data_IF_128654330662
#
_entry.id   IF_128654330662
#
_cell.length_a   1.000
_cell.length_b   1.000
_cell.length_c   1.000
_cell.angle_alpha   90.00
_cell.angle_beta   90.00
_cell.angle_gamma   90.00
#
_symmetry.space_group_name_H-M   'P 1'
#
loop_
_entity.id
_entity.type
_entity.pdbx_description
1 polymer ?
#
# COMPACT_ATOMS: atom_id res chain seq x y z
N UNK A 1 17.15 -20.35 -45.24
CA UNK A 1 16.87 -19.17 -45.31
C UNK A 1 17.26 -18.19 -46.94
N UNK A 2 17.90 -18.48 -47.44
CA UNK A 2 18.29 -17.76 -49.07
C UNK A 2 16.82 -17.51 -49.50
N UNK A 3 16.05 -18.70 -49.70
CA UNK A 3 14.53 -18.46 -50.14
C UNK A 3 13.73 -17.10 -49.52
N UNK A 4 13.97 -17.03 -48.45
CA UNK A 4 13.27 -15.99 -47.35
C UNK A 4 13.58 -14.53 -48.15
N UNK A 5 15.02 -14.34 -47.92
CA UNK A 5 15.64 -13.12 -48.14
C UNK A 5 14.97 -13.03 -49.95
N UNK A 6 15.39 -14.61 -50.96
CA UNK A 6 15.35 -14.14 -52.14
C UNK A 6 14.13 -13.42 -52.38
N UNK A 7 12.99 -13.60 -51.51
CA UNK A 7 11.43 -13.09 -51.43
C UNK A 7 11.16 -12.19 -51.37
N UNK A 8 11.90 -11.36 -49.88
CA UNK A 8 11.72 -9.84 -49.24
C UNK A 8 12.73 -9.25 -50.53
N UNK A 9 13.66 -9.21 -51.35
CA UNK A 9 14.56 -8.58 -51.85
C UNK A 9 13.84 -8.44 -53.70
N UNK A 10 12.63 -9.51 -53.68
CA UNK A 10 11.95 -9.75 -55.06
C UNK A 10 10.55 -8.24 -54.48
N UNK A 11 10.25 -8.16 -53.72
CA UNK A 11 8.91 -7.61 -52.63
C UNK A 11 9.34 -6.92 -52.24
N UNK A 12 9.46 -5.47 -52.78
CA UNK A 12 10.52 -4.25 -51.63
C UNK A 12 8.97 -3.87 -51.15
N UNK A 13 7.47 -3.27 -51.81
CA UNK A 13 6.99 -2.96 -51.07
C UNK A 13 6.28 -3.80 -49.80
N UNK A 14 6.05 -5.06 -50.04
CA UNK A 14 5.81 -5.24 -48.68
C UNK A 14 6.73 -5.71 -47.53
N UNK A 15 8.07 -5.26 -47.84
CA UNK A 15 9.11 -5.45 -47.13
C UNK A 15 8.95 -4.04 -46.35
N UNK A 16 8.89 -2.89 -46.87
CA UNK A 16 8.52 -1.43 -46.72
C UNK A 16 7.41 -1.41 -45.66
N UNK A 17 6.30 -1.73 -46.44
CA UNK A 17 4.82 -2.13 -45.70
C UNK A 17 5.34 -2.84 -44.05
N UNK A 18 5.71 -3.69 -43.80
CA UNK A 18 5.97 -4.68 -42.96
C UNK A 18 6.99 -3.51 -41.94
N UNK A 19 8.41 -3.22 -42.16
CA UNK A 19 8.86 -1.86 -41.81
C UNK A 19 8.15 -1.29 -40.88
N UNK A 20 7.16 -0.52 -41.23
CA UNK A 20 6.15 0.28 -40.86
C UNK A 20 5.23 -0.14 -39.75
N UNK A 21 4.85 -0.76 -40.41
CA UNK A 21 3.89 -1.99 -39.31
C UNK A 21 4.58 -2.22 -38.12
N UNK A 22 5.61 -2.48 -38.47
CA UNK A 22 6.71 -2.59 -36.90
C UNK A 22 6.81 -1.35 -36.11
N UNK A 23 7.23 -0.12 -36.82
CA UNK A 23 7.49 0.98 -36.13
C UNK A 23 6.11 1.21 -35.77
N UNK A 24 4.85 1.15 -36.31
CA UNK A 24 3.76 1.99 -36.05
C UNK A 24 3.50 1.28 -34.58
N UNK A 25 3.49 -0.40 -34.75
CA UNK A 25 3.19 -1.29 -33.75
C UNK A 25 4.12 -0.94 -32.37
N UNK A 26 5.50 -0.73 -32.57
CA UNK A 26 6.19 -0.46 -31.89
C UNK A 26 5.86 0.86 -30.86
N UNK A 27 5.82 1.69 -31.59
CA UNK A 27 5.27 3.18 -30.78
C UNK A 27 4.13 3.35 -30.20
N UNK A 28 3.36 2.19 -30.78
CA UNK A 28 2.04 2.37 -29.88
C UNK A 28 2.22 1.10 -28.38
N UNK A 29 3.17 0.65 -28.51
CA UNK A 29 3.79 -0.57 -27.46
C UNK A 29 4.58 0.26 -26.21
N UNK A 30 5.50 0.85 -27.01
CA UNK A 30 5.87 1.62 -26.38
C UNK A 30 5.65 2.82 -25.04
N UNK A 31 4.20 3.43 -25.91
CA UNK A 31 3.13 4.17 -25.09
C UNK A 31 2.19 3.34 -24.43
N UNK A 32 1.87 2.19 -24.18
CA UNK A 32 1.49 1.67 -23.39
C UNK A 32 1.87 0.63 -22.32
N UNK A 33 3.49 0.63 -22.34
CA UNK A 33 4.18 -0.06 -21.24
C UNK A 33 4.09 0.80 -20.04
N UNK A 34 3.97 -0.26 -18.82
CA UNK A 34 4.07 0.29 -17.77
C UNK A 34 5.30 0.35 -17.43
N UNK A 35 5.67 1.72 -16.30
CA UNK A 35 6.70 2.61 -16.29
C UNK A 35 7.24 2.31 -15.07
N UNK A 36 8.11 1.64 -14.27
CA UNK A 36 8.50 1.43 -13.36
C UNK A 36 10.24 1.87 -13.18
N UNK A 37 10.23 2.15 -12.15
CA UNK A 37 12.06 2.35 -11.38
C UNK A 37 12.43 0.96 -11.08
N UNK A 38 11.38 0.08 -10.30
CA UNK A 38 12.21 -1.13 -9.63
C UNK A 38 10.74 -2.25 -9.86
N UNK A 39 10.95 -3.49 -10.48
CA UNK A 39 9.96 -4.70 -10.72
C UNK A 39 9.09 -4.69 -9.45
N UNK A 40 7.91 -4.86 -9.46
CA UNK A 40 7.18 -5.32 -8.62
C UNK A 40 7.12 -6.89 -8.16
N UNK A 41 7.62 -6.76 -6.87
CA UNK A 41 7.68 -8.13 -6.57
C UNK A 41 6.78 -8.45 -5.89
N UNK A 42 5.48 -9.34 -6.61
CA UNK A 42 4.51 -9.74 -5.96
C UNK A 42 5.00 -11.56 -4.51
N UNK A 43 5.08 -11.27 -3.72
CA UNK A 43 5.88 -12.35 -2.34
C UNK A 43 4.54 -13.21 -1.95
N UNK A 44 4.63 -14.68 -2.95
CA UNK A 44 3.92 -15.76 -2.79
C UNK A 44 3.58 -15.63 -1.25
N UNK A 45 2.81 -15.29 -0.65
CA UNK A 45 2.72 -15.63 1.18
C UNK A 45 1.08 -14.47 1.28
N UNK A 46 0.80 -15.38 2.09
CA UNK A 46 -0.47 -14.72 3.35
C UNK A 46 0.04 -14.25 4.36
N UNK A 47 -0.43 -13.63 4.86
CA UNK A 47 -0.15 -12.49 6.51
C UNK A 47 -1.20 -13.10 7.44
N UNK A 48 -1.05 -13.91 8.35
CA UNK A 48 -2.34 -13.78 9.65
C UNK A 48 -2.09 -12.74 10.79
N UNK A 49 -2.69 -11.63 11.01
CA UNK A 49 -2.56 -11.44 12.28
C UNK A 49 -3.74 -11.58 13.21
N UNK A 50 -3.77 -12.09 15.02
CA UNK A 50 -4.33 -12.34 15.70
C UNK A 50 -4.44 -11.58 16.68
N UNK A 51 -5.53 -10.83 17.15
CA UNK A 51 -5.31 -9.81 18.16
C UNK A 51 -5.69 -10.44 19.57
N UNK A 52 -4.96 -10.43 20.34
CA UNK A 52 -5.49 -11.31 21.61
C UNK A 52 -4.87 -10.45 23.04
N UNK A 53 -5.88 -9.44 23.36
CA UNK A 53 -5.36 -8.36 24.39
C UNK A 53 -5.15 -8.53 25.43
N UNK A 54 -4.27 -7.92 25.84
CA UNK A 54 -3.90 -8.79 27.42
C UNK A 54 -3.04 -9.46 27.53
N UNK A 55 -2.49 -10.53 26.19
CA UNK A 55 -2.35 -11.49 26.92
C UNK A 55 -0.47 -11.55 26.29
N UNK A 56 0.02 -12.66 27.51
CA UNK A 56 1.71 -12.36 27.23
C UNK A 56 2.25 -12.70 25.96
N UNK A 57 3.39 -12.74 25.67
CA UNK A 57 3.73 -13.55 24.35
C UNK A 57 3.83 -15.19 24.11
N UNK A 58 4.24 -15.74 25.95
CA UNK A 58 4.56 -17.26 25.73
C UNK A 58 3.16 -17.90 25.64
N UNK A 59 2.19 -16.78 25.84
CA UNK A 59 0.36 -17.13 26.27
C UNK A 59 -0.33 -17.57 24.09
N UNK A 60 0.17 -16.34 24.01
CA UNK A 60 0.05 -16.08 22.06
C UNK A 60 0.61 -16.83 21.43
N UNK A 61 1.77 -17.93 21.80
CA UNK A 61 2.57 -18.97 21.73
C UNK A 61 1.99 -20.05 21.11
N UNK A 62 1.49 -20.62 22.44
CA UNK A 62 1.22 -21.30 23.19
C UNK A 62 -0.69 -21.88 22.72
N UNK A 63 -0.87 -21.16 22.77
CA UNK A 63 -2.80 -21.28 22.61
C UNK A 63 -2.88 -20.76 21.28
N UNK A 64 -2.49 -19.72 20.35
CA UNK A 64 -2.65 -19.33 19.16
C UNK A 64 -1.51 -19.85 18.12
N UNK A 65 -0.62 -19.25 18.19
CA UNK A 65 0.74 -20.06 16.96
C UNK A 65 0.32 -21.05 17.00
N UNK A 66 0.95 -22.01 18.27
CA UNK A 66 0.83 -23.59 17.59
C UNK A 66 -0.36 -24.05 16.74
N UNK A 67 -1.50 -23.93 17.28
CA UNK A 67 -2.26 -24.08 17.20
C UNK A 67 -2.71 -24.08 15.24
N UNK A 68 -2.24 -22.48 15.22
CA UNK A 68 -2.26 -22.22 13.10
C UNK A 68 -1.25 -22.91 13.54
N UNK A 69 0.01 -23.31 13.22
CA UNK A 69 1.05 -23.45 12.89
C UNK A 69 0.44 -25.13 12.59
N UNK A 70 -0.48 -26.04 13.69
CA UNK A 70 -0.52 -27.60 13.62
C UNK A 70 -1.74 -27.69 12.33
N UNK A 71 -2.29 -26.83 12.05
CA UNK A 71 -3.45 -26.76 11.33
C UNK A 71 -3.12 -26.35 10.00
N UNK A 72 -2.11 -25.63 10.02
CA UNK A 72 -1.61 -25.09 8.55
C UNK A 72 -0.28 -26.72 7.93
N UNK A 73 -0.02 -26.87 8.93
CA UNK A 73 0.93 -28.22 8.73
C UNK A 73 0.23 -29.38 7.99
N UNK A 74 -1.52 -29.35 7.68
CA UNK A 74 -1.85 -30.44 7.28
C UNK A 74 -2.12 -29.96 5.27
N UNK A 75 -1.76 -28.96 5.12
CA UNK A 75 -1.86 -28.12 3.28
C UNK A 75 -0.94 -28.71 2.92
N UNK A 76 -0.69 -29.23 1.60
CA UNK A 76 0.45 -29.41 1.09
C UNK A 76 1.23 -28.41 0.25
N UNK A 77 0.61 -27.11 0.10
CA UNK A 77 1.16 -26.00 -0.52
C UNK A 77 1.91 -25.14 0.41
N UNK A 78 1.75 -25.52 1.92
CA UNK A 78 3.18 -24.71 2.37
C UNK A 78 4.12 -24.91 2.56
N UNK A 79 5.42 -24.29 2.08
CA UNK A 79 6.71 -24.11 1.89
C UNK A 79 7.25 -23.69 3.40
N UNK A 80 6.98 -22.54 3.69
CA UNK A 80 7.61 -22.10 5.52
C UNK A 80 6.13 -21.36 6.23
N UNK A 81 6.43 -21.08 7.23
CA UNK A 81 5.81 -20.53 8.14
C UNK A 81 6.53 -20.22 9.30
N UNK A 82 6.35 -18.62 9.27
CA UNK A 82 7.37 -17.51 10.24
C UNK A 82 6.06 -16.95 10.75
N UNK A 83 6.38 -17.41 12.43
CA UNK A 83 5.32 -16.71 13.56
C UNK A 83 5.92 -16.59 14.06
N UNK A 84 5.64 -14.93 14.63
CA UNK A 84 6.39 -14.08 15.87
C UNK A 84 5.08 -13.61 17.15
N UNK A 85 5.50 -14.06 17.91
CA UNK A 85 4.38 -13.83 19.37
C UNK A 85 4.81 -12.16 19.97
N UNK A 86 4.12 -11.75 19.97
CA UNK A 86 3.64 -9.83 20.40
C UNK A 86 3.10 -10.11 21.76
N UNK A 87 3.65 -8.83 22.43
CA UNK A 87 2.08 -9.12 23.46
C UNK A 87 0.84 -8.71 22.54
N UNK A 88 -0.33 -9.08 23.46
CA UNK A 88 -1.47 -9.00 22.59
C UNK A 88 -1.61 -9.09 21.19
N UNK A 89 -0.65 -9.78 20.33
CA UNK A 89 -1.05 -10.33 19.20
C UNK A 89 -0.12 -11.02 18.59
N UNK A 90 -0.31 -12.21 17.71
CA UNK A 90 0.29 -12.97 16.79
C UNK A 90 0.52 -12.72 15.54
N UNK A 91 1.65 -12.74 14.71
CA UNK A 91 2.01 -12.18 13.31
C UNK A 91 2.64 -13.88 12.93
N UNK A 92 1.77 -14.23 12.16
CA UNK A 92 2.07 -15.08 10.92
C UNK A 92 1.98 -15.27 9.82
N UNK A 93 3.41 -15.38 9.07
CA UNK A 93 3.78 -15.61 7.67
C UNK A 93 3.88 -17.04 7.16
N UNK A 94 2.91 -17.13 6.13
CA UNK A 94 2.56 -18.31 5.52
C UNK A 94 3.34 -18.66 4.13
N UNK A 95 4.66 -19.01 3.47
CA UNK A 95 4.80 -18.79 2.29
C UNK A 95 4.37 -19.94 1.33
N UNK A 96 4.00 -20.01 0.15
CA UNK A 96 3.94 -20.64 -0.97
C UNK A 96 4.80 -21.23 -1.49
N UNK A 97 4.91 -22.10 -2.65
CA UNK A 97 5.79 -22.64 -3.74
C UNK A 97 5.49 -21.61 -5.26
N UNK A 98 6.63 -21.54 -5.78
CA UNK A 98 6.08 -20.91 -7.23
C UNK A 98 4.93 -21.38 -8.14
N UNK A 99 4.41 -21.05 -8.80
CA UNK A 99 2.95 -21.16 -9.43
C UNK A 99 2.01 -21.87 -8.64
N UNK A 100 1.61 -21.29 -7.42
CA UNK A 100 1.01 -22.23 -7.04
C UNK A 100 -0.60 -20.65 -6.89
N UNK A 101 -1.52 -20.86 -7.28
CA UNK A 101 -2.68 -19.85 -7.61
C UNK A 101 -2.91 -19.00 -5.62
N UNK A 102 -2.35 -17.43 -5.73
CA UNK A 102 -2.26 -17.14 -4.62
C UNK A 102 -3.90 -16.74 -3.88
N UNK A 103 -4.69 -16.64 -4.80
CA UNK A 103 -6.03 -16.63 -3.83
C UNK A 103 -6.60 -17.50 -4.02
N UNK A 104 -6.21 -19.29 -4.10
CA UNK A 104 -7.03 -20.58 -3.67
C UNK A 104 -6.10 -21.13 -2.45
N UNK A 105 -4.76 -20.76 -2.64
CA UNK A 105 -3.92 -20.39 -1.30
C UNK A 105 -4.60 -19.96 -0.17
N UNK A 106 -4.53 -18.68 -0.02
CA UNK A 106 -5.59 -17.47 0.85
C UNK A 106 -7.04 -18.49 1.47
N UNK A 107 -7.39 -19.16 -0.04
CA UNK A 107 -8.87 -20.08 0.64
C UNK A 107 -8.43 -20.93 1.43
N UNK A 108 -7.17 -21.88 1.15
CA UNK A 108 -6.99 -22.82 1.76
C UNK A 108 -6.66 -23.12 3.48
N UNK A 109 -5.72 -21.79 3.63
CA UNK A 109 -5.08 -21.22 4.57
C UNK A 109 -6.39 -20.77 5.52
N UNK A 110 -7.00 -19.90 4.80
CA UNK A 110 -8.15 -19.42 5.51
C UNK A 110 -9.10 -20.33 6.16
N UNK A 111 -9.72 -21.92 5.09
CA UNK A 111 -10.57 -22.71 5.64
C UNK A 111 -9.49 -23.64 7.08
N UNK A 112 -8.22 -23.58 7.06
CA UNK A 112 -7.37 -24.28 7.76
C UNK A 112 -7.69 -23.55 9.45
N UNK A 113 -7.39 -22.64 9.28
CA UNK A 113 -7.81 -21.51 10.51
C UNK A 113 -9.00 -21.27 10.89
N UNK A 114 -10.00 -21.08 10.16
CA UNK A 114 -11.44 -21.11 10.48
C UNK A 114 -12.01 -22.36 11.04
N UNK A 115 -11.18 -23.90 10.58
CA UNK A 115 -11.65 -24.67 11.74
C UNK A 115 -11.66 -25.23 13.17
N UNK A 116 -10.11 -24.64 13.35
CA UNK A 116 -9.76 -24.35 14.51
C UNK A 116 -10.87 -24.04 15.77
N UNK A 117 -11.19 -24.88 16.65
CA UNK A 117 -12.26 -24.91 17.54
C UNK A 117 -11.74 -24.20 18.92
N UNK A 118 -10.80 -24.49 18.84
CA UNK A 118 -9.90 -24.36 20.18
C UNK A 118 -9.62 -22.92 20.32
N UNK A 119 -9.22 -22.26 20.28
CA UNK A 119 -9.23 -20.59 20.59
C UNK A 119 -9.62 -20.43 21.64
N UNK A 120 -8.75 -19.39 22.56
CA UNK A 120 -8.85 -18.54 23.46
C UNK A 120 -10.12 -17.51 23.13
N UNK A 121 -11.26 -17.58 24.37
CA UNK A 121 -12.65 -17.08 23.73
C UNK A 121 -12.54 -15.25 23.74
N UNK A 122 -11.08 -14.59 23.92
CA UNK A 122 -11.10 -13.16 24.54
C UNK A 122 -10.05 -12.86 23.48
N UNK A 123 -9.52 -13.40 22.46
CA UNK A 123 -9.42 -13.25 21.35
C UNK A 123 -10.35 -12.51 20.04
N UNK A 124 -9.77 -11.50 19.39
CA UNK A 124 -10.21 -11.09 17.83
C UNK A 124 -10.36 -12.17 17.36
N UNK A 125 -11.15 -12.16 16.10
CA UNK A 125 -11.12 -12.74 14.53
C UNK A 125 -9.67 -12.77 14.13
N UNK A 126 -9.13 -13.63 13.82
CA UNK A 126 -8.26 -13.96 12.75
C UNK A 126 -8.08 -12.99 11.23
N UNK A 127 -7.03 -12.32 11.11
CA UNK A 127 -7.03 -11.70 9.86
C UNK A 127 -6.48 -12.53 9.11
N UNK A 128 -6.94 -12.56 8.23
CA UNK A 128 -5.77 -12.85 7.23
C UNK A 128 -6.11 -12.87 5.67
N UNK A 129 -4.71 -12.15 5.46
CA UNK A 129 -4.89 -11.80 4.06
C UNK A 129 -4.15 -11.98 3.21
N UNK A 130 -3.93 -12.19 1.69
CA UNK A 130 -2.47 -11.67 0.69
C UNK A 130 -1.58 -11.18 1.38
N UNK A 131 -0.08 -10.95 1.37
CA UNK A 131 0.77 -9.97 1.79
C UNK A 131 1.15 -9.33 0.01
N UNK A 132 0.71 -8.12 0.54
CA UNK A 132 0.88 -7.15 -1.33
C UNK A 132 2.10 -6.91 -0.36
N UNK A 133 3.33 -6.38 -1.77
CA UNK A 133 4.32 -6.13 -1.05
C UNK A 133 3.85 -4.63 -2.13
N UNK A 134 3.47 -3.39 -1.07
CA UNK A 134 3.65 -2.03 -1.38
C UNK A 134 5.27 -1.07 -1.26
N UNK A 135 5.53 -0.97 -2.00
CA UNK A 135 6.41 -0.09 -2.19
C UNK A 135 6.51 1.31 -1.84
N UNK A 136 6.65 2.10 -1.30
CA UNK A 136 7.00 3.57 -1.16
C UNK A 136 7.56 3.97 -2.63
N UNK A 137 6.13 4.56 -3.29
CA UNK A 137 6.23 5.55 -4.40
C UNK A 137 6.70 7.20 -4.04
N UNK A 138 6.15 8.26 -2.78
CA UNK A 138 6.26 9.18 -2.86
C UNK A 138 6.01 9.50 -1.49
N UNK A 139 6.85 10.33 -0.66
CA UNK A 139 6.11 10.94 0.16
C UNK A 139 5.70 12.61 -0.09
N UNK A 140 4.79 13.19 0.78
CA UNK A 140 4.81 14.55 0.71
C UNK A 140 4.87 15.06 2.22
N UNK A 141 5.29 16.01 2.69
CA UNK A 141 5.53 16.78 4.11
C UNK A 141 4.29 17.69 4.35
N UNK A 142 3.84 17.58 5.11
CA UNK A 142 2.72 18.21 5.50
C UNK A 142 3.76 18.91 6.70
N UNK A 143 4.20 20.18 7.07
CA UNK A 143 4.82 20.84 7.75
C UNK A 143 4.46 22.42 7.97
N UNK A 144 5.00 22.49 9.25
CA UNK A 144 4.62 24.22 9.62
C UNK A 144 4.85 24.29 11.23
N UNK A 145 5.48 25.55 11.48
CA UNK A 145 4.94 26.23 12.93
C UNK A 145 3.80 26.81 12.65
N UNK A 146 2.76 26.61 14.03
CA UNK A 146 1.78 27.29 14.24
C UNK A 146 0.53 26.41 14.70
N UNK A 147 0.70 25.00 14.48
CA UNK A 147 -0.48 23.96 15.03
C UNK A 147 0.17 22.62 15.78
N UNK A 148 -0.78 22.35 16.83
CA UNK A 148 -0.96 21.48 17.39
C UNK A 148 -0.56 20.02 16.95
N UNK A 149 -0.18 18.74 17.72
CA UNK A 149 0.09 17.73 16.84
C UNK A 149 -1.00 17.24 16.49
N UNK A 150 -2.15 17.65 17.34
CA UNK A 150 -3.37 16.85 16.98
C UNK A 150 -4.16 17.86 15.86
N UNK A 151 -4.04 19.10 15.21
CA UNK A 151 -4.61 20.23 14.59
C UNK A 151 -3.74 19.43 13.12
N UNK A 152 -2.27 19.25 13.25
CA UNK A 152 -1.75 18.70 12.08
C UNK A 152 -2.17 17.42 11.81
N UNK A 153 -2.15 16.62 12.39
CA UNK A 153 -2.63 15.29 12.25
C UNK A 153 -3.98 14.67 11.43
N UNK A 154 -5.17 15.41 12.17
CA UNK A 154 -6.71 16.08 11.52
C UNK A 154 -6.52 16.18 10.15
N UNK A 155 -5.76 17.67 9.65
CA UNK A 155 -5.60 18.38 8.77
C UNK A 155 -4.42 17.24 7.69
N UNK A 156 -3.75 16.19 8.30
CA UNK A 156 -2.78 15.34 7.34
C UNK A 156 -3.82 14.43 6.60
N UNK A 157 -5.01 14.03 8.00
CA UNK A 157 -6.10 12.67 7.58
C UNK A 157 -6.90 13.06 6.16
N UNK A 158 -7.01 14.47 6.38
CA UNK A 158 -8.33 15.36 5.41
C UNK A 158 -7.44 15.06 4.10
N UNK A 159 -6.08 15.86 4.05
CA UNK A 159 -5.22 15.97 3.02
C UNK A 159 -4.90 14.31 2.30
N UNK A 160 -4.98 13.38 3.49
CA UNK A 160 -4.42 11.49 2.88
C UNK A 160 -5.60 11.26 2.10
N UNK A 161 -7.01 12.16 2.27
CA UNK A 161 -8.66 11.49 1.58
C UNK A 161 -8.54 12.44 0.16
N UNK A 162 -8.14 13.70 0.54
CA UNK A 162 -8.00 14.40 -1.22
C UNK A 162 -6.87 13.65 -1.95
N UNK A 163 -5.35 13.24 -1.45
CA UNK A 163 -4.57 12.68 -2.30
C UNK A 163 -5.21 11.09 -2.57
N UNK A 164 -5.67 10.37 -1.94
CA UNK A 164 -6.37 8.89 -2.27
C UNK A 164 -7.45 8.84 -3.27
N UNK A 165 -8.08 10.08 -2.98
CA UNK A 165 -8.87 10.19 -4.65
C UNK A 165 -8.02 11.08 -6.00
N UNK A 166 -7.03 11.26 -5.96
CA UNK A 166 -6.39 11.72 -7.36
C UNK A 166 -6.40 10.08 -7.92
N UNK A 167 -6.20 10.82 -9.81
CA UNK A 167 -5.90 9.73 -10.42
C UNK A 167 -4.65 9.06 -10.02
N UNK A 168 -4.53 7.49 -10.40
CA UNK A 168 -3.35 6.73 -10.38
C UNK A 168 -3.16 6.61 -9.03
N UNK A 169 -3.19 7.22 -7.83
CA UNK A 169 -3.06 6.99 -6.53
C UNK A 169 -3.97 5.80 -6.46
N UNK A 170 -3.60 4.88 -5.34
CA UNK A 170 -4.60 3.52 -4.72
C UNK A 170 -4.05 3.61 -3.12
N UNK A 171 -3.23 4.01 -2.53
CA UNK A 171 -2.94 3.92 -1.32
C UNK A 171 -2.10 5.35 -0.34
N UNK A 172 -2.87 5.87 0.42
CA UNK A 172 -2.14 6.53 1.14
C UNK A 172 -2.09 6.69 2.67
N UNK A 173 -1.06 6.13 3.25
CA UNK A 173 -0.73 6.35 4.54
C UNK A 173 -0.34 7.36 5.37
N UNK A 174 -0.47 7.80 6.38
CA UNK A 174 0.42 8.93 7.15
C UNK A 174 1.31 7.87 7.76
N UNK A 175 2.36 8.99 7.95
CA UNK A 175 3.72 8.77 8.76
C UNK A 175 4.08 9.85 9.82
N UNK A 176 4.61 9.41 10.88
CA UNK A 176 4.70 10.37 11.52
C UNK A 176 3.53 10.95 12.13
N UNK A 177 2.81 10.02 12.93
CA UNK A 177 1.68 10.69 13.33
C UNK A 177 1.57 9.52 14.41
N UNK A 178 0.86 9.97 15.64
CA UNK A 178 0.39 9.02 17.02
C UNK A 178 -1.25 8.68 16.39
N UNK A 179 -1.67 7.09 16.76
CA UNK A 179 -2.97 6.84 16.61
C UNK A 179 -3.42 7.81 17.74
N UNK A 180 -4.63 8.69 17.60
CA UNK A 180 -5.94 9.06 18.62
C UNK A 180 -6.36 7.85 19.55
N UNK A 181 -6.16 7.99 20.79
CA UNK A 181 -6.49 6.46 21.89
C UNK A 181 -7.27 7.39 22.64
N UNK A 182 -8.14 7.07 23.01
CA UNK A 182 -8.79 7.73 24.40
C UNK A 182 -8.43 6.27 25.58
N UNK A 183 -7.61 6.99 26.63
CA UNK A 183 -6.99 6.28 27.56
C UNK A 183 -8.21 6.16 29.01
N UNK A 184 -8.32 5.50 29.44
CA UNK A 184 -9.22 5.46 30.59
C UNK A 184 -8.43 4.74 31.96
N UNK A 185 -8.04 5.97 33.08
CA UNK A 185 -7.40 5.53 33.96
C UNK A 185 -7.65 5.04 35.31
N UNK A 186 -8.06 4.02 35.41
CA UNK A 186 -8.80 3.57 36.67
C UNK A 186 -8.13 4.22 38.22
N UNK A 187 -8.80 4.86 38.62
CA UNK A 187 -8.43 4.96 40.39
C UNK A 187 -9.05 3.67 40.63
N UNK A 188 -7.23 3.34 41.96
CA UNK A 188 -7.79 2.47 42.81
C UNK A 188 -8.55 2.83 43.83
N UNK A 189 -8.21 4.26 44.31
CA UNK A 189 -9.38 4.82 45.80
C UNK A 189 -10.45 5.12 45.42
N UNK A 190 -10.61 5.19 44.02
CA UNK A 190 -11.97 5.73 43.46
C UNK A 190 -12.95 4.45 43.53
N UNK A 191 -12.35 3.44 42.59
CA UNK A 191 -13.01 2.12 42.52
C UNK A 191 -13.26 1.69 44.38
N UNK A 192 -12.71 1.95 45.15
CA UNK A 192 -12.41 1.34 46.81
C UNK A 192 -13.65 2.09 47.21
N UNK A 193 -13.78 3.49 47.17
CA UNK A 193 -15.28 4.14 47.49
C UNK A 193 -16.23 3.91 46.82
N UNK A 194 -16.35 3.55 45.82
CA UNK A 194 -17.76 3.63 45.25
C UNK A 194 -17.85 1.94 44.92
N UNK A 195 -16.98 1.16 45.59
CA UNK A 195 -17.13 -0.49 45.87
C UNK A 195 -17.18 -1.33 44.40
N UNK A 196 -16.56 -0.42 43.60
CA UNK A 196 -17.31 -0.92 42.03
C UNK A 196 -15.33 -1.85 41.91
N UNK A 197 -15.56 -2.63 40.80
CA UNK A 197 -14.13 -3.55 40.41
C UNK A 197 -13.81 -3.16 38.79
N UNK A 198 -12.63 -3.76 38.89
CA UNK A 198 -11.83 -3.10 37.11
C UNK A 198 -12.75 -4.29 36.32
N UNK A 199 -13.10 -5.30 36.89
CA UNK A 199 -14.30 -6.07 35.69
C UNK A 199 -15.83 -5.58 35.26
N UNK A 200 -16.01 -5.18 36.75
CA UNK A 200 -17.47 -3.76 36.17
C UNK A 200 -16.88 -2.97 35.44
N UNK A 201 -16.01 -2.47 35.53
CA UNK A 201 -15.92 -0.69 34.42
C UNK A 201 -15.47 -1.23 33.43
N UNK A 202 -14.79 -2.35 32.73
CA UNK A 202 -14.54 -3.11 31.74
C UNK A 202 -15.61 -3.99 31.19
N UNK A 203 -16.50 -4.23 31.54
CA UNK A 203 -17.64 -4.89 30.97
C UNK A 203 -19.02 -3.89 30.91
N UNK A 204 -18.75 -2.96 31.71
CA UNK A 204 -19.43 -1.77 31.25
C UNK A 204 -18.91 -0.86 29.79
N UNK A 205 -18.39 -0.51 29.84
CA UNK A 205 -17.51 0.09 28.72
C UNK A 205 -17.69 -0.65 27.49
N UNK A 206 -17.53 -2.16 27.98
CA UNK A 206 -17.58 -2.87 26.41
C UNK A 206 -19.36 -3.19 25.95
N UNK A 207 -20.31 -3.22 27.20
CA UNK A 207 -21.64 -3.34 26.84
C UNK A 207 -22.00 -1.87 26.58
N UNK A 208 -21.87 -0.73 26.50
CA UNK A 208 -22.06 0.05 25.88
C UNK A 208 -21.93 0.86 24.56
N UNK A 209 -20.76 0.46 24.37
CA UNK A 209 -20.03 0.70 23.65
C UNK A 209 -20.08 -0.11 22.05
N UNK A 210 -21.71 -0.45 21.55
CA UNK A 210 -22.25 -1.06 20.88
C UNK A 210 -23.25 -0.17 19.70
N UNK A 211 -22.43 -0.41 18.44
CA UNK A 211 -23.55 0.00 17.34
C UNK A 211 -24.82 -1.12 16.89
N UNK A 212 -25.99 -0.64 17.91
CA UNK A 212 -26.77 -1.89 17.48
C UNK A 212 -28.09 -1.70 16.97
N UNK A 213 -28.42 -2.31 16.05
CA UNK A 213 -29.70 -2.07 15.11
C UNK A 213 -30.38 -2.44 15.37
N UNK A 214 -31.65 -1.53 16.02
CA UNK A 214 -33.01 -1.80 16.92
C UNK A 214 -33.87 -2.03 15.84
N UNK A 215 -33.55 -2.27 14.64
CA UNK A 215 -34.98 -2.75 13.92
C UNK A 215 -35.70 -1.75 12.74
N UNK A 216 -36.79 -2.40 12.70
CA UNK A 216 -37.79 -1.64 11.81
C UNK A 216 -38.81 -1.77 12.59
N UNK A 217 -39.88 -0.26 12.32
CA UNK A 217 -41.28 0.02 12.92
C UNK A 217 -42.18 -0.35 11.52
N UNK A 218 -42.82 -1.17 11.36
CA UNK A 218 -43.98 -0.80 10.09
C UNK A 218 -44.68 0.23 10.79
N UNK A 219 -45.05 0.99 10.13
CA UNK A 219 -46.41 2.20 10.28
C UNK A 219 -47.56 2.15 8.75
N UNK A 220 -48.69 2.43 9.32
CA UNK A 220 -49.26 2.42 8.41
C UNK A 220 -48.96 3.61 7.21
N UNK A 221 -48.34 4.53 7.78
CA UNK A 221 -47.65 5.64 6.53
C UNK A 221 -46.20 5.17 5.50
N UNK A 222 -45.58 4.04 6.30
CA UNK A 222 -44.56 3.50 5.79
C UNK A 222 -43.07 3.16 6.65
N UNK A 223 -42.33 2.21 6.54
CA UNK A 223 -41.71 1.92 7.66
C UNK A 223 -40.20 2.66 7.72
N UNK A 224 -40.40 2.91 9.30
CA UNK A 224 -39.20 3.51 10.19
C UNK A 224 -37.89 2.77 10.55
N UNK A 225 -37.12 3.08 9.82
CA UNK A 225 -35.45 2.13 10.55
C UNK A 225 -35.38 2.93 12.15
N UNK A 226 -35.60 2.26 13.19
CA UNK A 226 -34.87 2.46 14.41
C UNK A 226 -33.71 2.08 15.02
N UNK A 227 -32.34 3.38 14.86
CA UNK A 227 -31.45 3.13 15.24
C UNK A 227 -30.94 3.63 16.74
N UNK A 228 -30.84 3.10 17.55
CA UNK A 228 -29.78 3.97 18.64
C UNK A 228 -28.65 4.28 18.26
N UNK A 229 -28.20 5.15 18.60
CA UNK A 229 -26.48 6.13 18.61
C UNK A 229 -26.19 5.61 19.80
N UNK A 230 -25.18 4.50 20.38
CA UNK A 230 -24.72 4.51 21.80
C UNK A 230 -23.12 4.29 21.43
N UNK A 231 -22.20 5.10 20.28
CA UNK A 231 -21.08 5.02 20.35
C UNK A 231 -20.36 5.85 21.13
N UNK A 232 -19.53 5.60 22.19
CA UNK A 232 -18.66 6.64 23.24
C UNK A 232 -17.62 6.78 22.13
N UNK A 233 -16.92 7.98 21.78
CA UNK A 233 -15.99 8.34 20.78
C UNK A 233 -15.11 9.61 21.30
N UNK A 234 -15.79 10.51 22.41
CA UNK A 234 -14.75 11.71 23.18
C UNK A 234 -14.86 11.52 24.64
N UNK A 235 -14.04 11.68 25.01
CA UNK A 235 -13.80 11.81 26.43
C UNK A 235 -15.33 11.71 27.11
N UNK A 236 -16.17 12.89 27.20
CA UNK A 236 -17.61 12.58 27.52
C UNK A 236 -17.93 11.53 27.45
N UNK A 237 -18.19 10.90 26.41
CA UNK A 237 -19.24 9.80 25.80
C UNK A 237 -18.39 8.91 26.54
N UNK A 238 -17.50 8.37 26.89
CA UNK A 238 -16.56 7.79 27.67
C UNK A 238 -16.50 7.74 29.28
N UNK A 239 -16.60 8.90 29.43
CA UNK A 239 -17.04 9.70 30.69
C UNK A 239 -18.41 9.34 31.54
N UNK A 240 -19.33 9.54 30.76
CA UNK A 240 -20.84 9.42 31.18
C UNK A 240 -21.57 7.93 31.14
N UNK A 241 -20.39 6.88 30.82
CA UNK A 241 -20.90 5.39 30.76
C UNK A 241 -21.26 5.00 32.20
N UNK A 242 -22.35 4.54 32.39
CA UNK A 242 -23.25 3.87 33.72
C UNK A 242 -22.61 3.06 34.04
N UNK A 243 -21.52 2.75 34.75
CA UNK A 243 -20.79 1.29 35.37
C UNK A 243 -22.02 0.81 36.36
N UNK A 244 -22.24 1.19 37.60
CA UNK A 244 -23.49 0.67 38.49
C UNK A 244 -24.37 1.97 38.15
N UNK A 245 -25.74 1.10 38.69
CA UNK A 245 -26.96 1.78 39.34
C UNK A 245 -27.34 1.48 40.95
N UNK A 246 -27.46 2.14 42.16
CA UNK A 246 -27.72 1.77 43.25
C UNK A 246 -29.66 1.52 43.22
N UNK A 247 -29.82 1.01 44.52
CA UNK A 247 -31.19 0.58 44.15
C UNK A 247 -32.14 1.72 44.85
N UNK A 248 -31.20 2.57 45.35
CA UNK A 248 -31.41 4.14 45.77
C UNK A 248 -31.38 5.33 44.63
N UNK A 249 -31.44 4.79 43.46
CA UNK A 249 -31.08 5.64 42.80
C UNK A 249 -29.97 6.74 41.83
N UNK A 250 -28.56 5.69 43.09
CA UNK A 250 -27.24 6.55 42.95
C UNK A 250 -26.94 5.91 41.57
N UNK A 251 -26.06 6.95 41.11
CA UNK A 251 -25.32 6.39 39.61
C UNK A 251 -23.80 6.47 40.18
N UNK A 252 -23.11 5.70 39.52
CA UNK A 252 -21.54 5.67 39.14
C UNK A 252 -21.11 5.69 37.85
N UNK A 253 -20.97 6.70 37.80
CA UNK A 253 -20.33 6.83 35.81
C UNK A 253 -18.67 6.64 35.86
N UNK A 254 -18.16 6.02 34.39
CA UNK A 254 -16.82 6.18 34.63
C UNK A 254 -16.05 7.08 34.96
N UNK A 255 -16.73 8.61 34.46
CA UNK A 255 -15.50 9.87 35.17
C UNK A 255 -15.57 9.52 36.61
N UNK A 256 -16.60 8.97 37.41
CA UNK A 256 -16.62 8.94 38.77
C UNK A 256 -15.24 7.92 39.06
N UNK A 257 -14.62 7.28 38.69
CA UNK A 257 -13.68 5.78 39.58
C UNK A 257 -12.54 6.08 38.04
N UNK A 258 -12.26 6.83 37.30
CA UNK A 258 -11.76 6.67 36.06
C UNK A 258 -11.22 8.44 35.95
N UNK A 259 -9.90 8.55 35.28
CA UNK A 259 -9.64 10.01 34.55
C UNK A 259 -9.53 9.49 32.87
N UNK A 260 -10.68 10.19 32.31
CA UNK A 260 -10.67 9.32 30.63
C UNK A 260 -9.33 10.50 30.37
N UNK A 261 -8.73 10.12 28.90
CA UNK A 261 -8.05 10.95 28.54
C UNK A 261 -8.09 10.84 26.70
N UNK A 262 -8.59 11.10 26.21
CA UNK A 262 -8.71 11.56 24.87
C UNK A 262 -7.81 12.21 24.34
N UNK A 263 -6.61 11.65 23.41
CA UNK A 263 -5.49 11.91 23.19
C UNK A 263 -4.45 10.60 21.97
N UNK A 264 -3.55 10.91 22.23
CA UNK A 264 -2.61 9.85 21.68
C UNK A 264 -2.21 8.32 22.48
N UNK A 265 -2.04 7.95 21.76
CA UNK A 265 -0.91 6.41 21.64
C UNK A 265 0.51 6.83 22.98
N UNK A 266 0.66 6.51 24.08
CA UNK A 266 1.95 6.51 24.56
C UNK A 266 3.05 6.13 24.22
N UNK A 267 2.99 6.45 22.90
CA UNK A 267 4.48 6.56 22.00
C UNK A 267 5.01 7.52 21.78
N UNK A 268 6.84 8.09 21.84
CA UNK A 268 7.47 8.95 22.14
C UNK A 268 7.72 9.20 20.30
N UNK A 269 6.81 9.94 19.69
CA UNK A 269 7.80 9.89 17.92
C UNK A 269 8.01 11.37 17.91
N UNK A 270 8.82 11.61 17.25
CA UNK A 270 9.13 12.78 16.44
C UNK A 270 9.46 13.01 15.10
N UNK A 271 8.50 13.84 13.96
CA UNK A 271 8.48 13.28 12.79
C UNK A 271 8.88 15.46 12.51
N UNK A 272 9.89 15.87 12.06
CA UNK A 272 9.99 17.10 11.73
C UNK A 272 10.65 16.93 10.41
N UNK A 273 10.43 17.91 9.69
CA UNK A 273 11.32 18.24 7.85
C UNK A 273 11.40 19.54 8.37
N UNK A 274 13.14 19.99 8.15
CA UNK A 274 14.07 20.95 8.59
C UNK A 274 13.81 21.84 9.87
N UNK A 275 13.63 20.93 10.77
CA UNK A 275 12.89 21.76 12.08
C UNK A 275 11.81 21.81 12.64
N UNK A 276 10.88 21.86 11.43
CA UNK A 276 9.39 22.15 12.02
C UNK A 276 8.49 20.82 12.07
N UNK A 277 8.07 20.67 12.95
CA UNK A 277 7.27 19.42 12.96
C UNK A 277 6.10 19.52 11.66
N UNK A 278 5.95 17.99 11.32
CA UNK A 278 5.75 16.73 10.46
C UNK A 278 4.80 15.96 10.42
N UNK A 279 4.06 16.09 9.62
CA UNK A 279 3.58 14.72 8.82
C UNK A 279 3.57 14.36 7.79
N UNK A 280 4.22 13.29 7.22
CA UNK A 280 4.41 12.46 5.82
C UNK A 280 2.95 11.87 5.25
N UNK A 281 2.66 11.99 4.45
CA UNK A 281 1.79 11.31 3.18
C UNK A 281 2.50 10.47 2.68
N UNK A 282 2.56 9.24 2.80
CA UNK A 282 3.35 8.25 2.33
C UNK A 282 2.23 7.47 0.88
N UNK A 283 2.66 7.66 0.15
CA UNK A 283 1.82 7.01 -0.75
C UNK A 283 2.82 6.03 -1.71
N UNK A 284 2.05 4.95 -1.48
CA UNK A 284 2.68 3.39 -1.97
C UNK A 284 1.86 3.15 -3.27
N UNK A 285 3.01 1.91 -3.75
CA UNK A 285 2.56 1.38 -5.28
C UNK A 285 1.37 0.32 -4.59
N UNK A 286 0.73 0.34 -6.16
CA UNK A 286 -0.24 -0.83 -6.56
C UNK A 286 0.04 -1.86 -6.79
N UNK A 287 -1.03 -2.49 -7.67
CA UNK A 287 -0.70 -3.65 -8.39
C UNK A 287 -0.18 -3.44 -10.07
N UNK A 288 -0.74 -1.91 -10.42
CA UNK A 288 -0.80 -1.46 -11.41
C UNK A 288 -0.22 0.19 -11.23
N UNK A 289 1.35 0.32 -11.41
CA UNK A 289 1.96 1.04 -11.38
C UNK A 289 2.21 1.97 -12.50
N UNK A 290 1.86 3.44 -12.57
CA UNK A 290 2.34 4.57 -13.24
C UNK A 290 2.98 5.76 -12.44
N UNK A 291 4.33 5.34 -12.38
CA UNK A 291 5.21 6.12 -11.80
C UNK A 291 5.23 7.53 -11.77
N UNK A 292 4.92 7.87 -13.39
CA UNK A 292 5.12 9.24 -13.81
C UNK A 292 3.92 9.98 -14.22
N UNK A 293 3.15 9.12 -13.79
CA UNK A 293 1.58 10.13 -14.24
C UNK A 293 0.92 10.40 -12.59
N UNK A 294 1.29 9.71 -11.73
CA UNK A 294 0.88 9.49 -10.53
C UNK A 294 1.72 10.58 -9.56
N UNK A 295 3.23 10.78 -9.77
CA UNK A 295 3.96 12.12 -9.08
C UNK A 295 3.36 13.25 -10.46
N UNK A 296 2.84 13.26 -11.36
CA UNK A 296 2.53 14.65 -12.24
C UNK A 296 0.75 15.17 -11.18
N UNK A 297 0.73 13.90 -10.88
CA UNK A 297 -1.02 14.31 -10.43
C UNK A 297 -0.74 14.90 -8.69
N UNK A 298 0.29 14.48 -7.88
CA UNK A 298 0.30 15.09 -6.77
C UNK A 298 0.81 15.87 -6.67
N UNK A 299 2.10 16.40 -7.83
CA UNK A 299 2.66 17.59 -7.63
C UNK A 299 2.20 18.82 -8.28
N UNK A 300 0.79 18.32 -8.99
CA UNK A 300 -0.03 19.49 -9.69
C UNK A 300 -1.58 19.78 -7.96
N UNK A 301 -1.43 19.04 -7.52
CA UNK A 301 -2.21 18.61 -6.49
C UNK A 301 -1.66 19.72 -5.40
N UNK A 302 -0.45 19.22 -4.72
CA UNK A 302 0.23 20.24 -4.59
C UNK A 302 0.67 21.80 -4.70
N UNK A 303 0.42 22.15 -5.70
CA UNK A 303 0.43 23.62 -6.40
C UNK A 303 -0.95 24.05 -6.35
N UNK A 304 -2.11 23.20 -6.27
CA UNK A 304 -3.20 24.23 -6.35
C UNK A 304 -3.53 24.06 -4.61
N UNK A 305 -3.06 23.00 -3.74
CA UNK A 305 -3.88 23.08 -2.55
C UNK A 305 -2.79 24.17 -1.26
N UNK A 306 -1.97 24.42 -1.55
CA UNK A 306 -0.88 24.98 -0.59
C UNK A 306 -1.10 25.93 -0.70
N UNK A 307 -1.66 27.37 -1.41
CA UNK A 307 -2.37 28.53 -1.49
C UNK A 307 -3.78 28.67 -0.37
N UNK A 308 -3.94 27.36 -0.50
CA UNK A 308 -5.19 27.16 0.65
C UNK A 308 -5.32 26.63 1.71
N UNK A 309 -3.92 26.65 2.18
CA UNK A 309 -3.64 25.71 3.64
C UNK A 309 -3.79 26.94 4.77
N UNK A 310 -3.53 26.47 5.66
CA UNK A 310 -3.82 27.10 6.75
C UNK A 310 -2.40 28.26 6.93
N UNK A 311 -2.51 29.55 7.51
CA UNK A 311 -1.13 30.36 7.93
C UNK A 311 -0.30 29.23 8.38
N UNK A 312 1.44 29.65 7.81
CA UNK A 312 2.39 28.61 8.51
C UNK A 312 2.36 26.91 8.15
N UNK A 313 1.29 26.68 7.47
CA UNK A 313 1.55 25.04 7.09
C UNK A 313 1.81 25.35 5.31
N UNK A 314 2.66 24.05 5.07
CA UNK A 314 3.33 24.04 3.49
C UNK A 314 3.44 22.21 3.42
N UNK A 315 2.76 21.93 2.05
CA UNK A 315 2.95 20.83 1.59
C UNK A 315 4.32 21.10 0.90
N UNK A 316 5.16 20.29 0.85
CA UNK A 316 7.03 19.96 0.14
C UNK A 316 6.41 18.45 -0.58
N UNK A 317 7.43 18.15 -0.85
CA UNK A 317 7.36 16.96 -1.68
C UNK A 317 9.13 16.57 -0.94
N UNK A 318 8.86 15.50 -0.40
CA UNK A 318 9.84 14.83 0.36
C UNK A 318 11.11 13.93 -0.35
N UNK A 319 10.36 13.01 -1.44
CA UNK A 319 10.49 12.22 -1.43
C UNK A 319 9.28 11.58 -3.47
N UNK A 320 10.38 11.04 -4.13
CA UNK A 320 9.78 11.23 -5.16
C UNK A 320 10.70 10.05 -6.23
N UNK A 321 9.94 8.53 -6.66
CA UNK A 321 10.51 7.87 -7.58
C UNK A 321 10.42 8.31 -8.98
N UNK A 322 9.77 8.96 -9.03
CA UNK A 322 9.50 9.48 -10.72
C UNK A 322 10.83 10.38 -11.34
N UNK A 323 11.27 11.21 -10.20
CA UNK A 323 12.73 11.64 -10.54
C UNK A 323 13.39 10.90 -10.83
N UNK A 324 13.48 9.88 -10.25
CA UNK A 324 14.72 8.55 -10.11
C UNK A 324 14.41 8.26 -11.53
N UNK A 325 13.51 7.62 -11.69
CA UNK A 325 13.12 7.21 -13.07
C UNK A 325 13.06 8.28 -14.37
N UNK A 326 12.92 9.30 -14.28
CA UNK A 326 13.25 10.22 -15.31
C UNK A 326 14.34 10.63 -15.71
N UNK A 327 15.35 10.46 -14.27
CA UNK A 327 16.73 11.04 -14.79
C UNK A 327 17.56 9.74 -15.13
N UNK A 328 17.27 8.59 -15.00
CA UNK A 328 17.85 6.85 -15.52
C UNK A 328 17.43 6.90 -16.83
N UNK A 329 15.62 7.56 -17.25
CA UNK A 329 15.28 7.71 -18.52
C UNK A 329 16.09 8.27 -19.32
N UNK A 330 16.08 9.41 -19.01
CA UNK A 330 17.12 10.52 -19.60
C UNK A 330 18.34 10.07 -20.39
N UNK A 331 19.02 9.45 -19.29
CA UNK A 331 20.43 9.07 -19.52
C UNK A 331 20.45 7.99 -20.29
N UNK A 332 19.98 6.70 -20.32
CA UNK A 332 19.52 5.74 -20.90
C UNK A 332 19.26 6.35 -22.54
N UNK A 333 18.36 6.98 -22.77
CA UNK A 333 17.97 7.85 -23.96
C UNK A 333 19.28 8.59 -24.81
N UNK A 334 20.00 9.20 -23.77
CA UNK A 334 21.26 9.74 -24.40
C UNK A 334 22.29 9.07 -24.69
N UNK A 335 22.04 7.78 -23.88
CA UNK A 335 22.92 6.99 -24.08
C UNK A 335 22.92 6.08 -25.01
N UNK A 336 21.59 5.75 -25.13
CA UNK A 336 21.36 5.40 -26.58
C UNK A 336 21.30 6.16 -27.89
N UNK A 337 20.85 7.06 -27.89
CA UNK A 337 20.96 7.98 -28.51
C UNK A 337 22.77 8.34 -29.45
N UNK A 338 23.59 8.65 -28.38
CA UNK A 338 25.06 8.73 -28.49
C UNK A 338 25.56 7.55 -29.05
N UNK A 339 25.59 6.34 -28.53
CA UNK A 339 26.08 4.76 -29.16
C UNK A 339 25.32 4.60 -30.52
N UNK A 340 24.04 4.83 -31.03
CA UNK A 340 23.38 5.14 -32.34
C UNK A 340 24.47 5.85 -33.14
N UNK A 341 24.54 6.90 -32.52
CA UNK A 341 25.53 8.39 -33.91
C UNK A 341 26.40 7.74 -34.00
N UNK A 342 27.67 7.09 -32.29
CA UNK A 342 28.55 6.70 -33.20
C UNK A 342 29.09 4.92 -33.36
N UNK A 343 28.31 4.36 -33.64
CA UNK A 343 28.14 3.29 -34.65
C UNK A 343 27.76 3.87 -35.93
N UNK A 344 26.69 4.61 -36.20
CA UNK A 344 26.52 5.23 -37.44
C UNK A 344 27.79 5.88 -37.80
N UNK A 345 28.47 6.61 -37.12
CA UNK A 345 30.01 7.28 -37.73
C UNK A 345 30.77 5.89 -38.26
N UNK A 346 30.78 4.70 -37.59
CA UNK A 346 31.65 3.87 -37.77
C UNK A 346 31.23 3.13 -38.80
N UNK A 347 30.04 3.07 -38.79
CA UNK A 347 29.07 2.28 -40.60
C UNK A 347 30.13 3.08 -41.35
N UNK A 348 29.64 4.31 -41.69
CA UNK A 348 29.73 5.32 -43.17
C UNK A 348 31.05 5.26 -42.98
N UNK A 349 32.24 5.27 -42.41
CA UNK A 349 33.72 4.96 -42.67
C UNK A 349 34.02 3.84 -42.81
N UNK A 350 33.03 2.72 -42.38
CA UNK A 350 33.66 1.10 -42.91
C UNK A 350 32.84 0.85 -44.10
N UNK A 351 31.77 1.45 -44.72
CA UNK A 351 30.49 1.03 -45.25
C UNK A 351 30.09 2.23 -46.34
N UNK A 352 29.41 2.21 -47.55
CA UNK A 352 28.97 3.58 -48.59
C UNK A 352 27.84 3.41 -47.74
N UNK A 353 27.70 5.01 -47.67
CA UNK A 353 26.89 5.69 -46.36
C UNK A 353 25.28 5.27 -47.00
N UNK A 354 25.18 5.27 -48.07
CA UNK A 354 23.56 4.60 -48.10
C UNK A 354 23.33 2.95 -47.63
N UNK A 355 24.50 2.37 -47.34
CA UNK A 355 23.96 0.87 -46.79
C UNK A 355 24.09 1.04 -44.60
N UNK A 356 24.87 2.04 -44.75
CA UNK A 356 25.08 2.53 -43.46
C UNK A 356 23.83 3.14 -43.00
N UNK A 357 22.98 4.14 -44.30
CA UNK A 357 21.90 4.41 -43.55
C UNK A 357 21.06 3.24 -43.06
N UNK A 358 20.93 2.14 -44.39
CA UNK A 358 19.72 0.86 -44.08
C UNK A 358 19.87 0.12 -43.15
N UNK A 359 21.68 -0.15 -42.79
CA UNK A 359 22.03 -0.91 -41.58
C UNK A 359 21.30 -0.38 -40.17
N UNK A 360 21.34 1.12 -40.05
CA UNK A 360 21.13 1.85 -38.62
C UNK A 360 20.00 2.04 -38.56
N UNK A 361 18.90 2.35 -40.00
CA UNK A 361 17.12 1.84 -40.12
C UNK A 361 16.96 0.82 -39.46
N UNK A 362 17.53 -0.63 -39.67
CA UNK A 362 17.26 -1.83 -39.56
C UNK A 362 17.69 -2.12 -37.60
N UNK A 363 18.68 -1.30 -37.08
CA UNK A 363 18.79 -1.41 -35.83
C UNK A 363 17.71 -0.59 -35.27
N UNK A 364 17.03 0.43 -35.66
CA UNK A 364 16.02 1.01 -34.69
C UNK A 364 14.74 0.16 -34.81
N UNK A 365 13.97 -0.24 -36.11
CA UNK A 365 13.27 -0.81 -36.63
C UNK A 365 13.23 -2.17 -35.53
N UNK A 366 14.62 -2.53 -35.31
CA UNK A 366 14.41 -4.20 -34.60
C UNK A 366 14.16 -3.57 -33.03
N UNK A 367 14.98 -2.51 -32.43
CA UNK A 367 13.85 -2.11 -31.17
C UNK A 367 12.30 -1.59 -31.01
N UNK A 368 11.83 -1.00 -32.08
CA UNK A 368 10.66 -0.85 -32.44
C UNK A 368 9.52 -2.78 -32.33
N UNK A 369 10.16 -3.24 -32.92
CA UNK A 369 9.52 -4.85 -32.95
C UNK A 369 10.08 -4.92 -31.64
N UNK A 370 10.81 -4.65 -30.73
CA UNK A 370 11.13 -5.59 -29.20
C UNK A 370 10.07 -4.56 -28.62
N UNK A 371 9.41 -3.53 -28.31
CA UNK A 371 8.58 -2.28 -28.17
C UNK A 371 6.96 -2.64 -28.43
N UNK A 372 6.69 -3.48 -29.45
CA UNK A 372 5.84 -3.98 -29.73
C UNK A 372 5.55 -5.52 -28.99
N UNK A 373 6.65 -6.30 -28.85
CA UNK A 373 6.25 -7.10 -28.38
C UNK A 373 6.17 -7.44 -26.70
N UNK A 374 6.88 -6.39 -25.94
CA UNK A 374 7.17 -6.45 -24.21
C UNK A 374 5.58 -6.52 -23.68
N UNK A 375 4.95 -5.32 -24.40
CA UNK A 375 3.79 -5.28 -23.50
C UNK A 375 2.87 -6.55 -23.69
N UNK A 376 3.03 -7.46 -24.52
CA UNK A 376 2.36 -8.77 -24.76
C UNK A 376 2.45 -10.13 -23.89
N UNK A 377 4.06 -9.47 -22.85
CA UNK A 377 4.57 -10.77 -22.30
C UNK A 377 4.34 -9.68 -20.81
N UNK A 378 3.76 -9.21 -20.38
CA UNK A 378 3.70 -8.59 -19.37
C UNK A 378 5.35 -7.58 -18.72
N UNK A 379 5.69 -7.41 -19.35
CA UNK A 379 7.58 -6.85 -19.22
C UNK A 379 7.12 -5.05 -19.47
N UNK A 380 7.46 -4.63 -18.12
CA UNK A 380 7.53 -3.40 -17.73
C UNK A 380 8.55 -2.74 -18.01
N UNK A 381 8.84 -1.25 -18.69
CA UNK A 381 9.78 -0.39 -18.88
C UNK A 381 10.71 -0.23 -17.02
N UNK A 382 12.11 -1.22 -17.05
CA UNK A 382 12.46 -0.90 -15.45
C UNK A 382 14.06 -0.86 -16.42
N UNK A 383 14.74 -0.75 -15.06
CA UNK A 383 16.21 -1.04 -15.01
C UNK A 383 16.95 -2.02 -15.18
N UNK A 384 16.00 -3.20 -15.40
CA UNK A 384 16.45 -4.87 -15.75
C UNK A 384 16.25 -4.75 -17.17
N UNK A 385 15.10 -4.40 -17.75
CA UNK A 385 14.49 -4.55 -19.19
C UNK A 385 15.49 -3.38 -20.01
N UNK A 386 15.81 -1.96 -19.37
CA UNK A 386 16.73 -1.26 -20.11
C UNK A 386 18.20 -2.06 -20.12
N UNK A 387 19.01 -2.89 -19.25
CA UNK A 387 20.00 -3.43 -18.84
C UNK A 387 19.78 -4.32 -19.61
N UNK A 388 18.67 -5.29 -20.08
CA UNK A 388 19.06 -5.72 -21.96
C UNK A 388 18.73 -5.65 -22.90
N UNK A 389 18.11 -4.22 -22.83
CA UNK A 389 18.56 -3.09 -23.98
C UNK A 389 19.87 -2.85 -24.24
N UNK A 390 20.63 -2.31 -23.18
CA UNK A 390 21.99 -2.35 -23.40
C UNK A 390 22.91 -3.17 -23.92
N UNK A 391 22.64 -4.27 -23.51
CA UNK A 391 23.57 -5.89 -23.59
C UNK A 391 23.39 -6.26 -25.35
N UNK A 392 22.12 -5.70 -25.58
CA UNK A 392 21.56 -6.73 -26.61
C UNK A 392 21.84 -5.37 -27.69
N UNK A 393 22.03 -4.29 -27.98
CA UNK A 393 22.07 -3.39 -28.84
C UNK A 393 23.67 -3.48 -29.39
N UNK A 394 24.89 -3.94 -28.60
CA UNK A 394 26.40 -4.21 -29.05
C UNK A 394 26.01 -6.06 -29.95
N UNK A 395 25.10 -6.24 -29.65
CA UNK A 395 25.17 -7.76 -30.76
C UNK A 395 24.26 -7.72 -31.65
N UNK A 396 23.42 -6.47 -31.52
CA UNK A 396 22.82 -6.67 -33.00
C UNK A 396 23.36 -5.75 -34.22
N UNK A 397 24.08 -4.57 -33.62
CA UNK A 397 24.98 -3.96 -34.53
C UNK A 397 26.21 -5.01 -34.86
N UNK A 398 26.45 -6.21 -34.48
CA UNK A 398 27.16 -7.03 -34.89
C UNK A 398 26.91 -8.34 -35.84
#
# INVERSE_FOLDING_TARGET
>A
MERIIAWWAHNPVAANLLMIGILLAGLLGFQSMEREAFPVFKPNQVEIVVPWPGAAPQEVEEQIILRIEEALSELDNVYRVRSTAYESAANIQVLTFAGVDINDFVDDVKNAVDTITSFPRDMENPRIKRTTFRGEMMRVAVHGQNMTEQQLTRLAEDLRDEVARLPYVSVVNLFGVRPEEVSIELSERAMRRYGVTFDEVANAIRSNSINLSSGRVRTQTGDVRLRARNLADTEQDFAEIVVRQADDGGIVHVGDVATVVDGFEDEEILATMNGEPAVLLQVLTSDEMQVVKTSKAVKAWIEERNPTLPEGIQLSMWFDTADIYEARMNTISTSAFMGLFLVFIVLILSLRPVVALWVTAGIAVAFMGTFALLPANDVSLNIMSTFAFLLVLGIVVD
#
